data_IF_026394984656
#
_entry.id   IF_026394984656
#
_cell.length_a   1.000
_cell.length_b   1.000
_cell.length_c   1.000
_cell.angle_alpha   90.00
_cell.angle_beta   90.00
_cell.angle_gamma   90.00
#
_symmetry.space_group_name_H-M   'P 1'
#
loop_
_entity.id
_entity.type
_entity.pdbx_description
1 polymer ?
#
# COMPACT_ATOMS: atom_id res chain seq x y z
N UNK A 1 17.97 16.55 3.51
CA UNK A 1 18.25 15.29 2.62
C UNK A 1 17.58 14.43 3.24
N UNK A 2 16.15 14.00 2.74
CA UNK A 2 15.63 11.63 2.90
C UNK A 2 14.77 12.07 1.85
N UNK A 3 15.22 12.50 0.24
CA UNK A 3 14.30 12.55 -0.23
C UNK A 3 15.19 12.01 -1.88
N UNK A 4 15.92 11.21 -1.57
CA UNK A 4 16.74 10.77 -3.04
C UNK A 4 17.00 9.33 -3.27
N UNK A 5 16.16 8.81 -2.04
CA UNK A 5 16.47 6.69 -2.78
C UNK A 5 14.74 6.60 -2.63
N UNK A 6 13.96 7.15 -2.28
CA UNK A 6 12.86 6.51 -2.45
C UNK A 6 11.66 6.59 -3.83
N UNK A 7 12.29 7.35 -4.69
CA UNK A 7 12.14 8.06 -6.44
C UNK A 7 12.92 6.78 -7.51
N UNK A 8 13.11 5.60 -6.95
CA UNK A 8 13.56 4.78 -8.23
C UNK A 8 12.98 3.90 -8.07
N UNK A 9 12.18 3.61 -7.19
CA UNK A 9 10.79 2.56 -6.88
C UNK A 9 9.59 3.01 -7.22
N UNK A 10 9.05 4.11 -8.14
CA UNK A 10 8.05 4.75 -8.56
C UNK A 10 7.69 4.62 -10.06
N UNK A 11 8.45 4.67 -10.81
CA UNK A 11 8.65 5.26 -12.32
C UNK A 11 8.89 3.71 -13.03
N UNK A 12 8.90 2.21 -12.45
CA UNK A 12 9.12 1.13 -13.07
C UNK A 12 7.74 0.12 -13.38
N UNK A 13 7.48 -0.69 -13.75
CA UNK A 13 6.20 -0.96 -14.66
C UNK A 13 5.00 -0.80 -14.08
N UNK A 14 3.96 0.07 -14.28
CA UNK A 14 2.40 -0.59 -14.95
C UNK A 14 1.40 -1.49 -14.12
N UNK A 15 1.63 -1.60 -12.82
CA UNK A 15 0.91 -2.49 -11.85
C UNK A 15 -0.01 -1.45 -11.38
N UNK A 16 -1.09 -1.75 -12.09
CA UNK A 16 -2.01 -0.49 -12.06
C UNK A 16 -3.05 -1.53 -10.88
N UNK A 17 -3.26 -1.17 -9.99
CA UNK A 17 -4.27 -2.21 -9.17
C UNK A 17 -5.74 -1.68 -9.29
N UNK A 18 -6.32 -3.14 -10.73
CA UNK A 18 -7.98 -2.33 -11.17
C UNK A 18 -8.82 -2.99 -10.13
N UNK A 19 -8.75 -2.00 -9.18
CA UNK A 19 -10.17 -1.62 -8.64
C UNK A 19 -10.56 -0.23 -7.68
N UNK A 20 -10.66 0.64 -8.55
CA UNK A 20 -11.04 1.83 -8.17
C UNK A 20 -12.81 1.39 -7.84
N UNK A 21 -13.48 1.91 -7.39
CA UNK A 21 -14.54 2.25 -7.12
C UNK A 21 -15.72 0.90 -6.36
N UNK A 22 -15.56 1.52 -5.32
CA UNK A 22 -17.27 1.01 -4.15
C UNK A 22 -17.08 -0.31 -3.50
N UNK A 23 -15.59 -0.34 -2.65
CA UNK A 23 -16.14 -1.28 -1.24
C UNK A 23 -16.62 -0.68 0.03
N UNK A 24 -17.44 -0.95 0.61
CA UNK A 24 -18.11 -1.06 1.86
C UNK A 24 -17.07 -0.85 3.07
N UNK A 25 -15.94 -1.08 3.20
CA UNK A 25 -15.11 -1.15 4.05
C UNK A 25 -14.20 -0.08 4.40
N UNK A 26 -14.82 1.24 4.46
CA UNK A 26 -13.89 2.39 4.75
C UNK A 26 -13.97 2.43 6.41
N UNK A 27 -15.16 1.44 7.28
CA UNK A 27 -15.33 1.53 8.52
C UNK A 27 -14.08 0.94 8.90
N UNK A 28 -13.33 -0.56 8.31
CA UNK A 28 -12.04 -1.70 9.13
C UNK A 28 -10.89 -0.53 8.60
N UNK A 29 -10.79 -0.28 7.35
CA UNK A 29 -10.12 0.75 7.41
C UNK A 29 -9.62 2.08 8.11
N UNK A 30 -10.39 2.65 8.30
CA UNK A 30 -10.56 4.30 9.47
C UNK A 30 -10.05 3.50 11.04
N UNK A 31 -10.78 2.46 11.32
CA UNK A 31 -10.53 1.95 12.80
C UNK A 31 -9.05 1.06 12.96
N UNK A 32 -8.25 0.88 11.58
CA UNK A 32 -6.84 0.88 11.55
C UNK A 32 -5.92 1.80 11.69
N UNK A 33 -6.60 3.10 11.42
CA UNK A 33 -5.91 3.97 10.80
C UNK A 33 -6.09 5.35 11.68
N UNK A 34 -6.81 5.37 12.72
CA UNK A 34 -7.39 5.81 13.71
C UNK A 34 -6.06 5.66 14.72
N UNK A 35 -5.41 5.04 14.75
CA UNK A 35 -4.25 4.53 15.99
C UNK A 35 -3.15 5.76 15.37
N UNK A 36 -2.99 5.96 14.29
CA UNK A 36 -1.61 6.90 13.71
C UNK A 36 -1.70 8.35 14.32
N UNK A 37 -2.85 8.95 14.67
CA UNK A 37 -2.64 10.31 15.09
C UNK A 37 -1.91 10.10 16.18
N UNK A 38 -2.27 9.21 17.37
CA UNK A 38 -1.42 9.65 18.68
C UNK A 38 -0.06 8.91 18.68
N UNK A 39 0.49 8.57 17.53
CA UNK A 39 1.51 7.82 17.34
C UNK A 39 2.69 9.32 17.26
N UNK A 40 4.18 9.25 18.06
CA UNK A 40 5.36 10.17 17.62
C UNK A 40 5.77 10.22 16.17
N UNK A 41 6.97 11.16 16.30
CA UNK A 41 7.24 11.61 14.83
C UNK A 41 8.81 10.19 14.53
N UNK A 42 9.16 9.59 15.51
CA UNK A 42 9.66 8.65 15.13
C UNK A 42 9.08 7.18 14.80
N UNK A 43 8.05 7.25 15.72
CA UNK A 43 7.10 5.74 15.19
C UNK A 43 6.51 6.05 13.93
N UNK A 44 5.63 7.45 13.65
CA UNK A 44 5.15 7.66 12.07
C UNK A 44 6.21 7.26 11.20
N UNK A 45 7.88 7.18 11.01
CA UNK A 45 8.69 7.04 10.11
C UNK A 45 8.96 5.60 10.00
N UNK A 46 8.99 5.26 11.82
CA UNK A 46 9.38 3.31 11.47
C UNK A 46 7.94 3.03 10.84
N UNK A 47 6.93 3.21 10.92
CA UNK A 47 5.60 2.50 10.24
C UNK A 47 5.56 2.60 9.26
N UNK A 48 6.12 3.88 8.76
CA UNK A 48 6.15 4.19 7.29
C UNK A 48 7.23 3.55 6.48
N UNK A 49 8.67 3.11 7.15
CA UNK A 49 9.60 2.22 6.62
C UNK A 49 8.76 0.63 6.49
N UNK A 50 8.11 -0.09 7.44
CA UNK A 50 7.45 -0.94 7.65
C UNK A 50 6.31 -0.96 6.79
N UNK A 51 5.48 -0.21 6.41
CA UNK A 51 4.74 -0.13 5.47
C UNK A 51 5.17 -0.30 3.74
N UNK A 52 6.08 0.19 3.27
CA UNK A 52 6.60 0.15 2.04
C UNK A 52 7.39 -1.15 1.88
N UNK A 53 8.02 -1.50 3.48
CA UNK A 53 8.48 -3.00 3.10
C UNK A 53 7.30 -4.17 3.16
N UNK A 54 6.12 -3.62 3.97
CA UNK A 54 5.40 -5.18 3.30
C UNK A 54 4.70 -4.58 2.13
N UNK A 55 4.13 -3.16 1.68
CA UNK A 55 3.78 -3.18 -0.11
C UNK A 55 4.93 -4.01 -0.49
N UNK A 56 6.17 -3.65 -0.71
CA UNK A 56 6.67 -4.66 -1.54
C UNK A 56 6.52 -5.70 -1.45
N UNK A 57 6.66 -7.05 0.12
CA UNK A 57 6.53 -8.07 -0.17
C UNK A 57 4.82 -8.36 -1.20
N UNK A 58 3.96 -7.79 -0.65
CA UNK A 58 2.80 -8.07 -1.10
C UNK A 58 2.50 -7.98 -2.54
N UNK A 59 3.17 -7.21 -3.02
CA UNK A 59 3.21 -6.86 -4.24
C UNK A 59 3.96 -7.61 -5.47
N UNK A 60 4.74 -8.12 -4.43
CA UNK A 60 5.80 -9.86 -5.23
C UNK A 60 4.88 -10.61 -5.22
N UNK A 61 4.14 -10.67 -3.99
CA UNK A 61 3.26 -12.23 -4.13
C UNK A 61 2.20 -12.29 -5.60
N UNK A 62 1.27 -10.66 -5.48
CA UNK A 62 0.50 -10.96 -6.31
C UNK A 62 1.11 -11.10 -7.61
N UNK A 63 2.32 -10.40 -7.65
CA UNK A 63 2.80 -10.85 -9.25
C UNK A 63 3.23 -12.06 -9.59
N UNK A 64 3.80 -13.03 -8.69
CA UNK A 64 4.33 -14.53 -8.30
C UNK A 64 2.55 -14.94 -8.96
N UNK A 65 1.97 -14.82 -8.26
CA UNK A 65 0.67 -15.19 -8.61
C UNK A 65 -0.04 -15.01 -10.18
N UNK A 66 -0.21 -13.77 -10.35
CA UNK A 66 -0.65 -13.29 -12.00
C UNK A 66 0.53 -14.02 -13.20
N UNK A 67 1.75 -14.27 -12.35
CA UNK A 67 2.75 -14.53 -13.64
C UNK A 67 2.38 -16.08 -13.80
N UNK A 68 2.16 -16.54 -12.61
CA UNK A 68 1.79 -18.44 -12.42
C UNK A 68 0.27 -18.62 -13.56
N UNK A 69 -0.38 -18.08 -13.18
CA UNK A 69 -1.78 -17.78 -13.35
C UNK A 69 -1.88 -17.54 -15.25
N UNK A 70 -1.28 -16.45 -16.04
CA UNK A 70 -0.81 -16.33 -17.23
C UNK A 70 -0.43 -17.57 -17.35
N UNK A 71 0.80 -18.37 -17.72
CA UNK A 71 1.52 -19.25 -17.80
C UNK A 71 0.61 -20.18 -17.72
N UNK A 72 -0.58 -20.87 -16.50
CA UNK A 72 -0.87 -21.86 -16.85
C UNK A 72 -2.60 -22.16 -17.63
N UNK A 73 -3.16 -20.87 -17.50
CA UNK A 73 -4.18 -20.13 -18.04
C UNK A 73 -4.69 -19.47 -19.79
N UNK A 74 -3.14 -18.78 -19.99
CA UNK A 74 -2.93 -17.96 -21.06
C UNK A 74 -3.98 -17.52 -21.13
N UNK A 75 -4.31 -16.56 -19.69
CA UNK A 75 -4.98 -15.07 -20.26
C UNK A 75 -4.88 -14.62 -18.47
N UNK A 76 -5.30 -13.20 -18.39
CA UNK A 76 -4.83 -12.53 -17.16
C UNK A 76 -6.27 -13.03 -16.03
N UNK A 77 -5.67 -12.53 -14.89
CA UNK A 77 -6.62 -12.74 -13.59
C UNK A 77 -7.73 -11.99 -13.89
N UNK A 78 -8.74 -12.36 -13.93
CA UNK A 78 -9.99 -11.40 -13.83
C UNK A 78 -10.52 -11.30 -12.50
N UNK A 79 -11.89 -10.95 -12.40
CA UNK A 79 -12.35 -10.70 -10.89
C UNK A 79 -12.60 -11.73 -10.31
N UNK A 80 -12.99 -12.80 -11.12
CA UNK A 80 -13.86 -14.11 -10.26
C UNK A 80 -12.14 -15.35 -9.52
N UNK A 81 -11.45 -14.99 -10.61
CA UNK A 81 -9.96 -15.88 -10.32
C UNK A 81 -9.31 -15.64 -8.68
N UNK A 82 -9.79 -14.13 -8.65
CA UNK A 82 -9.18 -13.45 -7.66
C UNK A 82 -9.21 -13.31 -6.12
N UNK A 83 -10.63 -14.83 -6.07
CA UNK A 83 -10.61 -15.67 -4.59
C UNK A 83 -9.40 -15.91 -3.88
N UNK A 84 -8.65 -16.46 -4.31
CA UNK A 84 -7.90 -17.08 -3.58
C UNK A 84 -6.56 -16.47 -2.89
N UNK A 85 -6.52 -15.09 -3.53
CA UNK A 85 -5.92 -14.08 -3.18
C UNK A 85 -6.28 -12.73 -2.78
N UNK A 86 -8.16 -12.67 -2.38
CA UNK A 86 -8.16 -12.01 -1.40
C UNK A 86 -7.80 -10.54 -0.63
N UNK A 87 -7.49 -11.45 0.76
CA UNK A 87 -6.76 -11.31 1.57
C UNK A 87 -5.81 -10.24 1.26
N UNK A 88 -4.71 -10.55 0.13
CA UNK A 88 -3.66 -9.73 0.11
C UNK A 88 -3.54 -8.73 -1.13
N UNK A 89 -5.22 -8.62 -1.85
CA UNK A 89 -5.24 -7.69 -2.96
C UNK A 89 -6.02 -6.92 -2.14
N UNK A 90 -6.56 -7.28 -0.65
CA UNK A 90 -7.26 -6.21 0.23
C UNK A 90 -6.25 -5.20 1.07
N UNK A 91 -5.24 -5.81 1.24
CA UNK A 91 -4.04 -5.82 2.21
C UNK A 91 -3.01 -4.56 1.59
N UNK A 92 -3.21 -5.39 0.04
CA UNK A 92 -2.29 -4.18 -0.71
C UNK A 92 -3.35 -2.60 -0.87
N UNK A 93 -4.76 -2.47 -0.54
CA UNK A 93 -5.38 -1.47 -0.67
C UNK A 93 -5.34 -1.30 0.58
N UNK A 94 -5.38 -2.01 1.81
CA UNK A 94 -4.76 -0.92 2.92
C UNK A 94 -3.56 -0.27 2.94
N UNK A 95 -2.36 -1.13 2.43
CA UNK A 95 -0.92 -0.47 3.12
C UNK A 95 -1.10 0.96 2.18
N UNK A 96 -1.64 0.78 0.83
CA UNK A 96 -1.47 2.31 0.05
C UNK A 96 -2.02 3.14 0.95
N UNK A 97 -3.18 2.87 1.28
CA UNK A 97 -4.11 4.04 2.35
C UNK A 97 -3.04 4.73 3.33
N UNK A 98 -2.72 3.20 4.02
CA UNK A 98 -1.51 3.41 5.13
C UNK A 98 -0.67 4.54 4.86
N UNK A 99 0.17 4.05 3.91
CA UNK A 99 1.34 4.83 3.14
C UNK A 99 1.11 6.34 2.98
N UNK A 100 0.18 6.76 2.54
CA UNK A 100 -0.37 8.02 2.65
C UNK A 100 -1.03 8.79 3.52
N UNK A 101 -1.43 8.12 4.99
CA UNK A 101 -2.10 8.49 5.42
C UNK A 101 -0.37 9.08 6.59
N UNK A 102 0.23 7.99 6.35
CA UNK A 102 1.77 8.39 6.97
C UNK A 102 2.70 9.25 6.77
N UNK A 103 2.60 9.65 5.38
CA UNK A 103 3.35 10.41 4.29
C UNK A 103 2.65 11.80 4.84
N UNK A 104 1.46 11.87 4.78
CA UNK A 104 0.60 13.29 4.88
C UNK A 104 0.87 14.00 6.59
N UNK A 105 0.67 12.53 7.60
CA UNK A 105 0.87 12.82 9.07
C UNK A 105 2.69 13.49 9.61
N UNK A 106 3.74 13.36 8.56
CA UNK A 106 4.87 13.38 8.70
C UNK A 106 4.59 14.90 7.98
N UNK A 107 4.53 15.28 7.19
CA UNK A 107 4.29 16.37 6.39
C UNK A 107 3.84 17.17 7.33
N UNK A 108 2.66 17.50 7.58
CA UNK A 108 1.84 18.20 8.98
C UNK A 108 2.61 18.47 9.56
N UNK A 109 3.88 17.38 10.46
CA UNK A 109 4.38 17.92 11.92
C UNK A 109 5.86 18.45 11.30
N UNK A 110 6.34 18.28 9.95
CA UNK A 110 7.49 18.66 9.75
C UNK A 110 7.11 20.30 9.35
N UNK A 111 6.12 20.53 8.39
CA UNK A 111 5.77 21.78 8.58
C UNK A 111 5.50 22.95 9.58
N UNK A 112 5.06 22.40 11.03
CA UNK A 112 4.76 22.60 12.17
C UNK A 112 6.19 23.30 12.89
N UNK A 113 7.15 22.57 12.28
CA UNK A 113 8.29 22.83 13.15
C UNK A 113 9.23 23.79 12.37
N UNK A 114 8.61 24.52 11.09
CA UNK A 114 9.30 25.67 10.47
C UNK A 114 8.55 27.00 10.70
N UNK A 115 7.66 26.92 11.69
CA UNK A 115 6.66 28.55 11.87
C UNK A 115 7.42 28.59 13.40
#
# INVERSE_FOLDING_TARGET
MLGLLDQLDEDTDGFISPVDELSPSKNTTDMRLSNLHAATMQELVEQLQEAREEKKRIRKNLRDFEDQFFKQNSRNVQKEDRSPLAGEYNEYKHIKAKLRLLEVLISKRDSSKFI
#
